data_IF_476339333242
#
_entry.id   IF_476339333242
#
_cell.length_a   1.000
_cell.length_b   1.000
_cell.length_c   1.000
_cell.angle_alpha   90.00
_cell.angle_beta   90.00
_cell.angle_gamma   90.00
#
_symmetry.space_group_name_H-M   'P 1'
#
loop_
_entity.id
_entity.type
_entity.pdbx_description
1 polymer ?
#
# COMPACT_ATOMS: atom_id res chain seq x y z
N UNK A 1 -5.94 13.60 6.85
CA UNK A 1 -5.87 12.23 6.54
C UNK A 1 -4.73 11.59 7.18
N UNK A 2 -5.30 10.26 7.27
CA UNK A 2 -4.47 9.56 8.69
C UNK A 2 -4.30 8.02 7.40
N UNK A 3 -2.98 7.59 7.13
CA UNK A 3 -2.99 6.32 6.74
C UNK A 3 -2.90 5.46 7.70
N UNK A 4 -3.97 4.67 7.91
CA UNK A 4 -4.54 3.36 8.38
C UNK A 4 -3.71 2.25 8.60
N UNK A 5 -3.76 1.96 6.57
CA UNK A 5 -3.45 1.04 6.43
C UNK A 5 -2.37 0.81 5.31
N UNK A 6 -1.31 0.79 4.83
CA UNK A 6 -0.37 0.64 3.79
C UNK A 6 -0.53 -0.72 2.87
N UNK A 7 -1.39 -0.70 1.99
CA UNK A 7 -1.18 -2.42 1.71
C UNK A 7 -1.81 -2.56 0.22
N UNK A 8 -0.87 -3.51 -0.68
CA UNK A 8 -1.30 -3.63 -1.93
C UNK A 8 -1.76 -5.28 -2.15
N UNK A 9 -2.24 -5.85 -3.21
CA UNK A 9 -2.33 -7.38 -3.26
C UNK A 9 -2.04 -7.43 -4.69
N UNK A 10 -0.92 -8.56 -5.43
CA UNK A 10 -0.33 -8.06 -6.30
C UNK A 10 -1.43 -8.83 -7.43
N UNK A 11 -1.57 -8.57 -8.60
CA UNK A 11 -2.39 -9.25 -9.22
C UNK A 11 -1.81 -10.52 -10.07
N UNK A 12 -0.63 -10.86 -10.06
CA UNK A 12 -0.15 -12.02 -10.70
C UNK A 12 -0.08 -12.93 -9.51
N UNK A 13 0.84 -12.68 -8.50
CA UNK A 13 0.68 -14.11 -7.24
C UNK A 13 -0.12 -13.93 -6.10
N UNK A 14 -1.39 -12.77 -5.79
CA UNK A 14 -2.22 -13.29 -5.11
C UNK A 14 -1.40 -12.64 -3.49
N UNK A 15 -0.67 -12.41 -3.40
CA UNK A 15 0.13 -12.10 -2.20
C UNK A 15 -0.60 -10.43 -1.63
N UNK A 16 -0.77 -10.17 -0.25
CA UNK A 16 -1.51 -9.28 -0.03
C UNK A 16 0.47 -8.82 0.99
N UNK A 17 0.89 -7.78 0.17
CA UNK A 17 1.86 -7.27 1.13
C UNK A 17 1.66 -5.53 2.00
N UNK A 18 2.30 -5.48 3.11
CA UNK A 18 1.71 -4.22 3.88
C UNK A 18 3.08 -3.43 4.45
N UNK A 19 2.91 -2.14 3.76
CA UNK A 19 4.51 -1.42 4.68
C UNK A 19 3.48 -1.10 6.00
N UNK A 20 4.40 -1.45 6.97
CA UNK A 20 4.35 -0.92 8.45
C UNK A 20 4.81 0.20 9.22
N UNK A 21 6.13 0.34 8.38
CA UNK A 21 6.72 2.00 8.88
C UNK A 21 7.28 2.49 7.69
N UNK A 22 7.68 3.56 7.64
CA UNK A 22 8.23 4.16 6.66
C UNK A 22 9.64 3.63 5.93
N UNK A 23 10.63 2.97 6.45
CA UNK A 23 11.22 1.69 5.84
C UNK A 23 10.63 1.12 5.68
N UNK A 24 9.92 0.16 5.74
CA UNK A 24 9.68 -0.93 5.07
C UNK A 24 8.63 -0.88 3.94
N UNK A 25 9.97 -1.75 3.57
CA UNK A 25 9.90 -2.12 1.62
C UNK A 25 9.76 -3.26 1.89
N UNK A 26 8.82 -3.58 0.88
CA UNK A 26 8.02 -4.88 0.69
C UNK A 26 7.66 -5.37 -0.67
N UNK A 27 8.28 -6.76 -0.56
CA UNK A 27 8.34 -7.10 -2.54
C UNK A 27 7.33 -8.00 -2.40
N UNK A 28 6.12 -8.23 -2.85
CA UNK A 28 5.40 -9.83 -3.42
C UNK A 28 6.36 -10.85 -3.76
N UNK A 29 5.97 -12.07 -3.60
CA UNK A 29 6.97 -13.07 -3.69
C UNK A 29 7.39 -13.57 -5.46
N UNK A 30 6.60 -12.63 -5.95
CA UNK A 30 6.67 -12.89 -7.42
C UNK A 30 7.58 -11.71 -7.81
N UNK A 31 8.04 -10.99 -7.28
CA UNK A 31 8.57 -9.60 -7.52
C UNK A 31 7.69 -8.41 -8.00
N UNK A 32 6.94 -8.62 -8.76
CA UNK A 32 5.98 -7.75 -9.66
C UNK A 32 6.01 -6.56 -9.09
N UNK A 33 5.57 -6.24 -7.22
CA UNK A 33 4.75 -5.38 -7.14
C UNK A 33 5.69 -5.26 -5.50
N UNK A 34 5.60 -3.93 -5.13
CA UNK A 34 6.24 -3.33 -4.14
C UNK A 34 5.64 -2.33 -3.04
N UNK A 35 5.53 -2.41 -2.14
CA UNK A 35 5.04 -1.22 -1.28
C UNK A 35 6.15 -0.89 -0.43
N UNK A 36 5.56 0.34 -0.15
CA UNK A 36 6.86 1.40 1.02
C UNK A 36 6.10 2.42 1.16
N UNK A 37 6.90 3.64 2.46
CA UNK A 37 6.37 4.02 3.15
C UNK A 37 5.55 3.88 4.83
N UNK A 38 5.35 3.08 4.93
CA UNK A 38 4.50 2.87 6.01
C UNK A 38 3.00 3.96 6.09
N UNK A 39 3.17 4.34 7.26
CA UNK A 39 2.15 4.99 7.93
C UNK A 39 2.03 6.37 7.39
N UNK A 40 3.51 7.00 6.86
CA UNK A 40 3.72 8.25 6.53
C UNK A 40 3.28 8.88 4.94
N UNK A 41 3.91 7.65 3.77
CA UNK A 41 3.20 8.44 2.71
C UNK A 41 2.80 7.21 1.79
N UNK A 42 2.05 6.77 1.00
CA UNK A 42 2.04 5.75 -0.02
C UNK A 42 3.11 5.42 -1.48
N UNK A 43 4.06 4.70 -1.25
CA UNK A 43 4.62 4.58 -2.29
C UNK A 43 4.27 2.78 -2.83
N UNK A 44 4.22 3.01 -3.93
CA UNK A 44 4.19 1.72 -4.70
C UNK A 44 5.19 1.54 -6.12
N UNK A 45 5.95 0.41 -6.27
CA UNK A 45 6.42 0.09 -7.17
C UNK A 45 5.95 -1.08 -8.01
N UNK A 46 5.47 -1.37 -9.35
CA UNK A 46 5.31 -2.24 -10.13
C UNK A 46 5.78 -2.22 -11.50
N UNK A 47 5.66 -3.44 -12.30
CA UNK A 47 6.35 -3.57 -13.28
C UNK A 47 4.76 -2.50 -14.71
N UNK A 48 3.92 -2.86 -13.84
CA UNK A 48 2.80 -2.14 -14.32
C UNK A 48 1.93 -1.72 -13.80
N UNK A 49 1.12 -0.31 -13.40
CA UNK A 49 0.52 -0.37 -12.70
C UNK A 49 -0.72 -0.44 -12.31
N UNK A 50 -1.05 -1.63 -13.47
CA UNK A 50 -2.52 -2.77 -13.03
C UNK A 50 -2.22 -3.71 -12.88
N UNK A 51 -0.88 -3.95 -11.88
CA UNK A 51 -0.40 -5.49 -11.87
C UNK A 51 -1.04 -5.54 -10.42
N UNK A 52 -1.14 -4.84 -9.83
CA UNK A 52 -1.58 -4.54 -8.03
C UNK A 52 -3.27 -3.89 -7.82
N UNK A 53 -3.52 -4.47 -6.77
CA UNK A 53 -5.24 -3.62 -6.04
C UNK A 53 -4.59 -2.91 -4.92
N UNK A 54 -5.02 -1.57 -4.99
CA UNK A 54 -4.80 -0.85 -3.81
C UNK A 54 -5.37 -1.41 -3.10
N UNK A 55 -4.89 -1.81 -1.55
CA UNK A 55 -6.04 -1.82 -0.35
C UNK A 55 -5.70 -0.98 1.03
N UNK A 56 -4.81 -0.45 0.60
CA UNK A 56 -4.43 1.25 1.63
C UNK A 56 -6.16 1.14 2.09
N UNK A 57 -5.66 1.60 3.38
CA UNK A 57 -7.15 2.49 4.59
C UNK A 57 -6.62 3.61 4.89
N UNK A 58 -7.73 4.55 4.91
CA UNK A 58 -6.81 6.07 5.56
C UNK A 58 -8.19 6.30 6.66
N UNK A 59 -7.79 6.96 7.78
CA UNK A 59 -9.09 7.62 8.80
C UNK A 59 -9.61 8.89 8.05
N UNK A 60 -10.60 9.05 7.77
CA UNK A 60 -10.93 10.65 7.44
C UNK A 60 -10.85 11.31 8.66
N UNK A 61 -10.67 12.65 8.47
CA UNK A 61 -10.77 13.74 9.46
C UNK A 61 -12.09 13.62 10.07
N UNK A 62 -12.38 14.37 10.90
CA UNK A 62 -13.42 14.73 11.76
C UNK A 62 -14.20 15.61 11.05
N UNK A 63 -14.12 16.51 11.04
CA UNK A 63 -14.94 17.97 10.60
C UNK A 63 -15.56 17.62 8.97
N UNK A 64 -15.68 16.90 8.94
CA UNK A 64 -16.14 16.88 8.07
C UNK A 64 -17.52 17.25 8.28
N UNK A 65 -17.25 17.84 8.07
CA UNK A 65 -18.43 17.88 8.31
C UNK A 65 -18.87 18.20 7.89
N UNK A 66 -18.73 18.70 8.02
CA UNK A 66 -19.63 18.06 7.32
C UNK A 66 -19.84 18.51 7.41
#
# INVERSE_FOLDING_TARGET
MTIIRNAIQCKKCGEIIESVSVHDFKTCSCGACSVDGGHQYLRRCAISMDDFIDLSEFQKEQDEKE
#
